data_IF_600766015800
#
_entry.id   IF_600766015800
#
_cell.length_a   1.000
_cell.length_b   1.000
_cell.length_c   1.000
_cell.angle_alpha   90.00
_cell.angle_beta   90.00
_cell.angle_gamma   90.00
#
_symmetry.space_group_name_H-M   'P 1'
#
loop_
_entity.id
_entity.type
_entity.pdbx_description
1 polymer ?
#
# COMPACT_ATOMS: atom_id res chain seq x y z
N UNK A 1 -11.32 -14.86 -3.23
CA UNK A 1 -9.71 -14.95 -3.13
C UNK A 1 -8.77 -14.38 -2.00
N UNK A 2 -8.31 -14.94 -1.27
CA UNK A 2 -7.61 -14.93 -0.26
C UNK A 2 -6.69 -13.40 -0.86
N UNK A 3 -6.09 -12.75 0.46
CA UNK A 3 -5.33 -11.85 0.07
C UNK A 3 -3.67 -12.01 -0.52
N UNK A 4 -3.31 -12.85 0.19
CA UNK A 4 -2.71 -13.69 -0.29
C UNK A 4 -2.04 -14.16 -1.38
N UNK A 5 -3.08 -15.03 -2.35
CA UNK A 5 -3.32 -15.35 -3.57
C UNK A 5 -3.07 -14.04 -4.48
N UNK A 6 -3.73 -12.88 -4.24
CA UNK A 6 -3.69 -11.29 -4.81
C UNK A 6 -2.39 -11.67 -5.37
N UNK A 7 -1.67 -11.18 -3.81
CA UNK A 7 -0.05 -10.97 -4.10
C UNK A 7 0.60 -11.66 -4.52
N UNK A 8 0.78 -13.44 -4.65
CA UNK A 8 1.12 -14.23 -5.48
C UNK A 8 0.86 -14.61 -6.76
N UNK A 9 -0.16 -13.53 -7.44
CA UNK A 9 -0.58 -13.56 -8.56
C UNK A 9 -0.20 -12.19 -9.35
N UNK A 10 0.42 -10.95 -8.67
CA UNK A 10 0.84 -9.96 -9.10
C UNK A 10 2.37 -9.84 -10.21
N UNK A 11 2.20 -9.90 -11.70
CA UNK A 11 2.98 -10.76 -12.52
C UNK A 11 4.58 -10.06 -12.13
N UNK A 12 5.69 -10.87 -12.37
CA UNK A 12 6.86 -10.39 -12.51
C UNK A 12 7.20 -9.89 -13.57
N UNK A 13 8.60 -9.18 -13.24
CA UNK A 13 9.07 -8.11 -13.88
C UNK A 13 10.02 -9.39 -15.04
N UNK A 14 9.51 -9.62 -15.95
CA UNK A 14 10.51 -10.55 -16.92
C UNK A 14 11.69 -10.04 -17.45
N UNK A 15 11.79 -9.01 -17.69
CA UNK A 15 13.32 -8.16 -17.99
C UNK A 15 14.65 -8.49 -17.08
N UNK A 16 14.69 -9.04 -16.96
CA UNK A 16 15.13 -10.21 -15.47
C UNK A 16 16.65 -9.78 -15.00
N UNK A 17 17.27 -9.18 -15.82
CA UNK A 17 18.47 -9.38 -15.48
C UNK A 17 18.87 -8.11 -14.79
N UNK A 18 18.58 -7.22 -14.93
CA UNK A 18 18.59 -5.71 -13.71
C UNK A 18 17.81 -5.49 -13.30
N UNK A 19 17.52 -5.18 -12.10
CA UNK A 19 16.45 -4.22 -11.52
C UNK A 19 16.50 -3.05 -11.69
N UNK A 20 15.81 -2.44 -12.11
CA UNK A 20 16.19 -0.76 -12.38
C UNK A 20 15.78 -0.44 -11.04
N UNK A 21 16.82 -0.11 -10.18
CA UNK A 21 16.93 0.39 -9.12
C UNK A 21 16.38 1.85 -8.92
N UNK A 22 16.43 2.45 -9.87
CA UNK A 22 16.13 4.12 -9.58
C UNK A 22 14.46 4.01 -9.81
N UNK A 23 14.30 3.03 -10.63
CA UNK A 23 12.91 3.13 -10.80
C UNK A 23 11.81 2.68 -9.25
N UNK A 24 12.37 1.99 -8.76
CA UNK A 24 12.28 1.03 -7.28
C UNK A 24 12.35 2.26 -6.20
N UNK A 25 13.61 2.99 -6.41
CA UNK A 25 13.36 3.74 -5.18
C UNK A 25 12.41 4.99 -5.43
N UNK A 26 11.98 5.54 -6.71
CA UNK A 26 11.16 6.34 -7.03
C UNK A 26 9.75 5.75 -6.59
N UNK A 27 9.18 4.86 -6.80
CA UNK A 27 8.20 3.86 -6.52
C UNK A 27 8.24 4.24 -5.05
N UNK A 28 9.27 3.65 -4.34
CA UNK A 28 8.92 3.91 -2.93
C UNK A 28 8.59 5.80 -2.02
N UNK A 29 9.52 5.93 -2.48
CA UNK A 29 9.38 7.64 -2.61
C UNK A 29 7.69 7.91 -2.72
N UNK A 30 7.35 7.74 -4.14
CA UNK A 30 6.27 8.02 -4.46
C UNK A 30 4.65 7.17 -3.21
N UNK A 31 5.02 5.97 -2.61
CA UNK A 31 4.53 5.83 -1.59
C UNK A 31 4.48 6.41 -0.60
N UNK A 32 5.33 6.86 -0.16
CA UNK A 32 5.70 7.62 1.31
C UNK A 32 5.32 9.19 1.03
N UNK A 33 4.90 9.61 -0.33
CA UNK A 33 4.16 10.40 -0.48
C UNK A 33 2.59 10.45 -0.64
N UNK A 34 2.05 9.48 -1.00
CA UNK A 34 1.11 9.44 -0.88
C UNK A 34 -0.05 8.82 0.17
N UNK A 35 1.07 7.83 1.43
CA UNK A 35 0.86 8.17 2.45
C UNK A 35 0.84 9.12 3.15
N UNK A 36 1.91 10.35 3.14
CA UNK A 36 2.10 11.36 3.68
C UNK A 36 0.62 12.29 3.43
N UNK A 37 0.04 11.81 1.89
CA UNK A 37 -1.10 12.99 1.44
C UNK A 37 -2.35 11.98 2.22
N UNK A 38 -2.70 11.43 2.61
CA UNK A 38 -3.16 10.73 3.42
C UNK A 38 -3.70 11.40 4.93
N UNK A 39 -2.30 11.09 5.32
CA UNK A 39 -2.38 12.17 6.75
C UNK A 39 -2.71 13.56 6.77
N UNK A 40 -2.38 13.87 5.67
CA UNK A 40 -3.19 15.47 5.54
C UNK A 40 -4.14 15.84 5.91
N UNK A 41 -4.64 14.83 4.42
CA UNK A 41 -6.07 14.75 4.45
C UNK A 41 -7.47 14.57 5.35
N UNK A 42 -6.81 13.35 5.75
CA UNK A 42 -7.45 12.83 6.97
C UNK A 42 -7.59 13.93 8.65
N UNK A 43 -6.22 14.88 8.27
CA UNK A 43 -6.51 15.88 9.75
C UNK A 43 -7.50 17.26 9.50
N UNK A 44 -7.36 17.12 7.58
CA UNK A 44 -7.93 18.45 7.44
C UNK A 44 -9.48 17.56 7.16
N UNK A 45 -9.92 16.75 6.94
CA UNK A 45 -11.43 15.93 7.21
C UNK A 45 -11.89 16.33 8.78
N UNK A 46 -10.86 15.79 9.64
CA UNK A 46 -11.31 15.74 10.93
C UNK A 46 -11.22 17.30 11.53
N UNK A 47 -10.89 18.46 10.94
CA UNK A 47 -10.94 19.63 11.78
C UNK A 47 -11.63 20.38 11.25
N UNK A 48 -12.57 20.07 10.26
CA UNK A 48 -13.55 21.13 9.39
C UNK A 48 -14.88 20.71 9.98
N UNK A 49 -15.57 21.84 9.29
CA UNK A 49 -16.94 21.83 9.94
C UNK A 49 -17.79 22.23 8.45
N UNK A 50 -17.25 22.68 7.67
CA UNK A 50 -17.57 22.74 6.20
C UNK A 50 -17.70 21.29 5.53
N UNK A 51 -18.90 20.79 4.99
CA UNK A 51 -19.38 19.66 4.66
C UNK A 51 -18.62 19.31 3.11
N UNK A 52 -19.06 20.71 2.73
CA UNK A 52 -18.64 20.59 0.93
C UNK A 52 -16.81 20.50 0.89
N UNK A 53 -16.48 21.39 2.36
CA UNK A 53 -14.50 20.66 2.15
C UNK A 53 -14.76 19.63 2.92
N UNK A 54 -15.20 18.85 3.53
CA UNK A 54 -15.32 17.74 4.28
C UNK A 54 -15.38 16.47 3.15
N UNK A 55 -16.03 16.44 2.16
CA UNK A 55 -16.75 15.96 1.35
C UNK A 55 -15.44 15.88 0.21
N UNK A 56 -14.66 17.27 0.01
CA UNK A 56 -14.28 16.96 -1.11
C UNK A 56 -13.03 16.61 -0.49
N UNK A 57 -12.63 16.43 0.52
CA UNK A 57 -11.34 16.27 0.73
C UNK A 57 -11.31 14.09 1.11
N UNK A 58 -12.56 13.87 1.44
CA UNK A 58 -12.80 12.23 1.59
C UNK A 58 -12.98 11.82 0.42
N UNK A 59 -12.96 12.09 -0.96
CA UNK A 59 -13.18 11.90 -2.33
C UNK A 59 -11.29 11.82 -2.58
N UNK A 60 -10.48 12.88 -2.39
CA UNK A 60 -9.45 13.10 -2.84
C UNK A 60 -8.58 11.91 -2.30
N UNK A 61 -8.59 12.00 -0.65
CA UNK A 61 -8.26 10.88 0.80
C UNK A 61 -8.19 9.66 -0.06
N UNK A 62 -9.55 9.30 -0.67
CA UNK A 62 -9.57 7.82 -1.39
C UNK A 62 -9.12 7.50 -2.27
N UNK A 63 -8.92 8.61 -3.64
CA UNK A 63 -7.77 8.54 -4.50
C UNK A 63 -6.16 8.16 -4.00
N UNK A 64 -6.11 8.57 -3.09
CA UNK A 64 -4.73 8.21 -2.38
C UNK A 64 -4.23 7.21 -2.35
N UNK A 65 -5.47 6.65 -1.45
CA UNK A 65 -5.58 5.41 -1.05
C UNK A 65 -5.40 3.93 -1.96
N UNK A 66 -6.23 4.30 -3.64
CA UNK A 66 -5.82 3.99 -4.28
C UNK A 66 -4.21 4.07 -5.12
N UNK A 67 -3.81 5.14 -4.67
CA UNK A 67 -2.69 5.07 -5.65
C UNK A 67 -1.68 4.53 -4.36
N UNK A 68 -1.82 4.44 -3.01
CA UNK A 68 -1.12 3.31 -2.36
C UNK A 68 -1.29 2.09 -2.94
N UNK A 69 -2.34 1.42 -3.36
CA UNK A 69 -2.15 0.11 -3.78
C UNK A 69 -1.27 -0.30 -5.19
N UNK A 70 -1.76 1.04 -6.14
CA UNK A 70 -0.96 0.71 -7.27
C UNK A 70 0.34 0.47 -7.20
N UNK A 71 1.15 1.72 -5.91
CA UNK A 71 2.83 2.03 -5.80
C UNK A 71 2.98 0.58 -5.19
N UNK A 72 2.44 0.38 -4.35
CA UNK A 72 2.77 -1.38 -3.85
C UNK A 72 2.43 -2.47 -4.69
N UNK A 73 1.91 -2.31 -5.69
CA UNK A 73 1.92 -3.12 -6.97
C UNK A 73 2.76 -3.14 -7.74
N UNK A 74 3.41 -2.07 -7.95
CA UNK A 74 5.04 -1.40 -8.77
C UNK A 74 6.12 -1.83 -8.12
N UNK A 75 5.90 -1.66 -6.91
CA UNK A 75 7.18 -2.34 -5.72
C UNK A 75 7.56 -3.34 -6.10
N UNK A 76 6.44 -4.41 -5.86
CA UNK A 76 6.26 -5.81 -5.55
C UNK A 76 6.43 -6.54 -7.01
N UNK A 77 6.41 -5.57 -8.23
CA UNK A 77 6.86 -5.70 -9.78
C UNK A 77 7.91 -5.75 -10.03
N UNK A 78 8.73 -4.33 -9.25
CA UNK A 78 9.89 -4.14 -9.99
C UNK A 78 10.94 -5.29 -9.48
N UNK A 79 10.66 -5.34 -7.73
CA UNK A 79 11.61 -6.00 -6.54
C UNK A 79 10.71 -7.07 -6.64
N UNK A 80 10.59 -8.40 -7.06
CA UNK A 80 10.53 -9.44 -6.86
C UNK A 80 10.53 -10.28 -5.15
N UNK A 81 11.85 -10.10 -5.27
CA UNK A 81 12.84 -10.46 -3.77
C UNK A 81 12.04 -10.05 -2.76
N UNK A 82 11.06 -8.82 -2.46
CA UNK A 82 10.67 -8.07 -1.57
C UNK A 82 9.19 -8.75 -1.28
N UNK A 83 8.32 -9.70 -2.71
CA UNK A 83 7.60 -10.24 -2.13
C UNK A 83 7.37 -11.05 -1.04
N UNK A 84 8.05 -12.06 -0.82
CA UNK A 84 8.18 -13.34 0.05
C UNK A 84 8.25 -12.61 1.39
N UNK A 85 9.02 -11.32 1.70
CA UNK A 85 8.92 -10.43 2.65
C UNK A 85 7.64 -10.14 2.97
N UNK A 86 7.57 -9.09 2.15
CA UNK A 86 5.99 -8.86 2.26
C UNK A 86 4.82 -9.62 2.90
N UNK A 87 4.55 -11.07 1.92
CA UNK A 87 4.08 -11.67 2.21
C UNK A 87 4.11 -12.42 3.52
N UNK A 88 5.41 -12.68 3.91
CA UNK A 88 5.79 -13.42 5.42
C UNK A 88 5.48 -12.28 6.82
N UNK A 89 5.68 -10.90 6.45
CA UNK A 89 5.40 -10.02 7.53
C UNK A 89 3.42 -10.13 7.17
N UNK A 90 3.04 -9.87 6.40
CA UNK A 90 1.22 -9.90 6.59
C UNK A 90 0.92 -11.44 7.21
N UNK A 91 1.35 -12.36 7.03
CA UNK A 91 1.23 -13.34 7.65
C UNK A 91 1.37 -13.20 9.31
N UNK A 92 2.42 -12.76 9.57
CA UNK A 92 2.82 -12.49 10.78
C UNK A 92 2.08 -11.21 11.49
N UNK A 93 1.57 -10.71 11.40
CA UNK A 93 0.06 -9.69 11.40
C UNK A 93 -1.02 -10.52 11.36
N UNK A 94 -1.27 -11.44 10.79
CA UNK A 94 -2.84 -12.14 10.75
C UNK A 94 -2.29 -13.26 12.01
N UNK A 95 -1.75 -13.74 12.10
CA UNK A 95 -1.44 -14.55 13.43
C UNK A 95 -1.37 -13.69 15.08
N UNK A 96 -0.78 -12.72 14.91
CA UNK A 96 -1.13 -11.98 16.16
C UNK A 96 -1.83 -11.30 16.08
N UNK A 97 -2.79 -10.96 15.30
CA UNK A 97 -4.45 -10.71 15.52
C UNK A 97 -5.14 -11.55 15.91
N UNK A 98 -5.10 -13.16 15.31
CA UNK A 98 -5.85 -14.03 15.34
C UNK A 98 -5.46 -14.35 17.32
N UNK A 99 -4.42 -14.21 17.98
CA UNK A 99 -4.11 -14.50 19.12
C UNK A 99 -4.61 -13.27 19.67
N UNK A 100 -4.75 -12.88 19.36
CA UNK A 100 -5.09 -11.09 20.47
C UNK A 100 -6.84 -11.65 20.37
N UNK A 101 -7.56 -11.84 19.26
CA UNK A 101 -9.03 -12.38 19.03
C UNK A 101 -9.17 -13.66 19.51
N UNK A 102 -8.88 -14.46 20.12
CA UNK A 102 -8.39 -15.60 20.59
C UNK A 102 -8.89 -16.71 19.69
N UNK A 103 -8.43 -16.75 18.69
CA UNK A 103 -8.19 -16.98 17.25
C UNK A 103 -6.69 -18.21 17.14
N UNK A 104 -6.46 -19.41 17.83
CA UNK A 104 -5.33 -19.91 17.82
C UNK A 104 -4.91 -20.89 16.31
#
# INVERSE_FOLDING_TARGET
MAFFDFLTNIPKNDNNSVMDFDALQNARRDLIGELDAVIQYDDHIHKTNIEAAKATWVDIRDEELMHVGELLGLILYLAPYQRKFIEDGLKEFDERVGKQNGKT
#
